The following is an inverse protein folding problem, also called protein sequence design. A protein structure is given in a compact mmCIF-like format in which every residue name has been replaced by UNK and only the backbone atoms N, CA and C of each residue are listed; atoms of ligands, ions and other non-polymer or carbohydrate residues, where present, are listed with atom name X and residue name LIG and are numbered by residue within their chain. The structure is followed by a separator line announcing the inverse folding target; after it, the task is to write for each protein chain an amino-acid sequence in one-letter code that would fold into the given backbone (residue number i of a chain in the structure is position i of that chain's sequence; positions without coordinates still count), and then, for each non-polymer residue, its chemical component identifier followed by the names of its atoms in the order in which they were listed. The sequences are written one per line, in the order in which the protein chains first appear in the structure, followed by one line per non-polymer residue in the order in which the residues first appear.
data_IF_415443113456
#
_entry.id   IF_415443113456
#
_cell.length_a   1.000
_cell.length_b   1.000
_cell.length_c   1.000
_cell.angle_alpha   90.00
_cell.angle_beta   90.00
_cell.angle_gamma   90.00
#
_symmetry.space_group_name_H-M   'P 1'
#
loop_
_entity.id
_entity.type
_entity.pdbx_description
1 polymer ?
#
# COMPACT_ATOMS: atom_id res chain seq x y z
N UNK A 1 19.80 -4.59 18.68
CA UNK A 1 19.49 -3.72 17.67
C UNK A 1 19.36 -2.51 17.94
N UNK A 2 19.95 -2.09 16.77
CA UNK A 2 20.14 -0.24 16.91
C UNK A 2 18.75 0.70 17.30
N UNK A 3 19.20 1.53 18.87
CA UNK A 3 17.36 1.87 18.99
C UNK A 3 16.72 3.13 18.08
N UNK A 4 17.77 3.65 16.88
CA UNK A 4 17.25 4.26 15.82
C UNK A 4 16.56 3.80 15.14
N UNK A 5 16.78 1.83 14.91
CA UNK A 5 15.50 1.44 13.68
C UNK A 5 14.45 1.49 14.74
N UNK A 6 13.95 1.32 15.61
CA UNK A 6 13.26 0.73 16.98
C UNK A 6 11.70 0.71 15.87
N UNK A 7 11.45 1.94 15.38
CA UNK A 7 9.91 2.75 15.02
C UNK A 7 9.63 2.82 13.38
N UNK A 8 11.10 2.30 12.80
CA UNK A 8 11.05 2.07 10.95
C UNK A 8 9.44 1.81 10.89
N UNK A 9 8.83 0.93 11.93
CA UNK A 9 8.16 -0.44 11.16
C UNK A 9 6.69 0.67 10.57
N UNK A 10 6.62 1.61 11.93
CA UNK A 10 4.94 2.48 12.21
C UNK A 10 5.64 3.93 11.70
N UNK A 11 5.92 4.22 11.24
CA UNK A 11 6.64 5.20 10.57
C UNK A 11 5.94 5.18 8.69
N UNK A 12 6.42 3.74 8.49
CA UNK A 12 6.51 3.02 7.00
C UNK A 12 5.01 2.82 6.95
N UNK A 13 4.07 2.34 7.69
CA UNK A 13 3.01 2.37 8.11
C UNK A 13 2.30 3.27 7.81
N UNK A 14 2.53 4.68 9.01
CA UNK A 14 1.49 5.81 8.99
C UNK A 14 1.87 6.76 7.20
N UNK A 15 3.22 6.03 6.75
CA UNK A 15 3.09 6.83 5.34
C UNK A 15 2.23 5.92 4.44
N UNK A 16 2.36 4.57 4.48
CA UNK A 16 1.72 3.48 3.97
C UNK A 16 0.05 3.85 3.72
N UNK A 17 -0.81 4.32 5.12
CA UNK A 17 -1.81 4.36 5.33
C UNK A 17 -1.74 5.66 4.48
N UNK A 18 -1.20 6.74 4.59
CA UNK A 18 -1.30 8.36 4.14
C UNK A 18 -1.23 8.36 2.57
N UNK A 19 -0.56 7.70 1.85
CA UNK A 19 -0.81 7.06 0.83
C UNK A 19 -1.77 6.41 0.00
N UNK A 20 -2.00 5.58 0.61
CA UNK A 20 -3.50 4.74 0.44
C UNK A 20 -4.72 5.54 0.61
N UNK A 21 -4.72 6.81 1.85
CA UNK A 21 -6.11 6.88 1.36
C UNK A 21 -6.11 8.35 0.58
N UNK A 22 -5.15 9.26 0.01
CA UNK A 22 -4.94 9.46 -1.34
C UNK A 22 -5.73 8.98 -2.84
N UNK A 23 -4.88 7.22 -2.42
CA UNK A 23 -5.20 6.18 -4.01
C UNK A 23 -6.61 6.32 -4.09
N UNK A 24 -7.24 6.58 -2.55
CA UNK A 24 -8.54 6.11 -2.37
C UNK A 24 -9.60 7.08 -3.00
N UNK A 25 -9.26 8.68 -2.58
CA UNK A 25 -9.45 9.78 -3.00
C UNK A 25 -9.76 9.65 -4.52
N UNK A 26 -8.17 9.36 -4.98
CA UNK A 26 -8.13 9.50 -6.86
C UNK A 26 -8.82 8.53 -7.18
N UNK A 27 -9.19 7.02 -6.94
CA UNK A 27 -10.04 6.06 -7.49
C UNK A 27 -11.58 5.86 -7.57
N UNK A 28 -11.91 6.60 -6.53
CA UNK A 28 -13.19 6.38 -5.79
C UNK A 28 -13.60 7.66 -6.59
N UNK A 29 -13.08 8.78 -6.31
CA UNK A 29 -13.98 10.29 -6.46
C UNK A 29 -13.13 10.72 -7.42
N UNK A 30 -13.69 11.36 -8.39
CA UNK A 30 -13.62 12.47 -9.66
C UNK A 30 -13.45 13.95 -8.93
N UNK A 31 -12.62 14.85 -8.88
CA UNK A 31 -12.69 16.26 -9.21
C UNK A 31 -13.49 16.87 -10.34
N UNK A 32 -14.54 16.20 -11.17
CA UNK A 32 -15.48 16.63 -12.17
C UNK A 32 -15.48 17.99 -12.46
N UNK A 33 -15.00 18.71 -13.71
CA UNK A 33 -15.23 20.12 -13.68
C UNK A 33 -13.57 20.84 -13.28
N UNK A 34 -12.24 20.20 -12.62
CA UNK A 34 -11.48 20.83 -12.53
C UNK A 34 -10.47 20.14 -13.67
N UNK A 35 -10.10 21.47 -14.77
CA UNK A 35 -9.11 20.88 -15.55
C UNK A 35 -8.04 20.60 -15.44
N UNK A 36 -8.13 19.20 -15.01
CA UNK A 36 -6.91 18.87 -14.74
C UNK A 36 -6.18 18.06 -15.82
N UNK A 37 -4.66 18.13 -16.20
CA UNK A 37 -3.95 18.10 -17.15
C UNK A 37 -3.86 16.37 -16.97
N UNK A 38 -4.11 15.61 -16.17
CA UNK A 38 -4.11 14.17 -16.11
C UNK A 38 -5.39 13.69 -15.84
N UNK A 39 -6.10 12.27 -15.65
CA UNK A 39 -6.97 11.63 -15.41
C UNK A 39 -6.30 11.32 -13.77
N UNK A 40 -6.94 11.83 -12.64
CA UNK A 40 -6.27 11.28 -11.19
C UNK A 40 -6.19 10.00 -11.21
N UNK A 41 -7.34 9.13 -11.53
CA UNK A 41 -7.34 7.60 -11.64
C UNK A 41 -6.08 7.18 -12.01
N UNK A 42 -4.89 7.52 -12.87
CA UNK A 42 -3.70 7.36 -13.30
C UNK A 42 -2.59 7.74 -11.38
N UNK A 43 -2.87 8.88 -11.09
CA UNK A 43 -2.79 8.78 -9.81
C UNK A 43 -3.05 7.76 -8.64
N UNK A 44 -4.29 7.21 -8.59
CA UNK A 44 -4.80 6.80 -8.01
C UNK A 44 -3.78 4.99 -8.29
N UNK A 45 -3.61 5.17 -9.16
CA UNK A 45 -2.99 3.33 -9.19
C UNK A 45 -1.15 3.48 -8.95
N UNK A 46 -0.80 4.83 -8.76
CA UNK A 46 0.73 5.09 -8.79
C UNK A 46 0.77 5.32 -7.24
N UNK A 47 0.02 6.03 -6.32
CA UNK A 47 -0.13 5.36 -5.08
C UNK A 47 -0.74 4.67 -4.34
N UNK A 48 -1.63 3.40 -4.68
CA UNK A 48 -2.16 1.99 -4.42
C UNK A 48 -0.80 1.17 -4.06
N UNK A 49 -0.04 1.20 -5.57
CA UNK A 49 0.92 0.46 -5.51
C UNK A 49 2.18 0.86 -4.71
N UNK A 50 2.15 2.13 -4.45
CA UNK A 50 3.28 2.65 -3.51
C UNK A 50 2.63 2.75 -1.63
N UNK A 51 1.47 2.44 -1.91
CA UNK A 51 0.87 2.03 -0.26
C UNK A 51 1.10 0.68 -0.17
N UNK A 52 1.04 -0.11 -1.12
CA UNK A 52 1.21 -1.75 -1.09
C UNK A 52 2.79 -1.95 -0.71
N UNK A 53 3.37 -1.55 -1.53
CA UNK A 53 4.87 -1.46 -1.36
C UNK A 53 5.24 -1.59 0.13
N UNK A 54 5.03 -0.21 0.80
CA UNK A 54 4.90 0.63 2.15
C UNK A 54 4.72 -0.31 3.34
N UNK A 55 2.99 -0.86 3.03
CA UNK A 55 2.09 -1.59 4.09
C UNK A 55 3.35 -2.66 4.28
N UNK A 56 3.62 -3.36 2.91
CA UNK A 56 3.99 -4.65 3.35
C UNK A 56 5.35 -4.92 3.76
N UNK A 57 5.95 -3.62 3.44
CA UNK A 57 7.80 -3.57 4.13
C UNK A 57 7.67 -2.98 5.80
N UNK A 58 6.66 -2.48 6.08
CA UNK A 58 5.86 -2.41 7.49
C UNK A 58 5.82 -3.43 8.24
N UNK A 59 4.76 -4.59 7.72
CA UNK A 59 4.93 -5.74 8.07
C UNK A 59 5.94 -6.64 8.45
N UNK A 60 6.84 -6.68 7.10
CA UNK A 60 8.29 -6.70 7.51
C UNK A 60 9.19 -6.23 8.57
N UNK A 61 9.34 -5.36 8.66
CA UNK A 61 10.14 -4.22 9.29
C UNK A 61 9.55 -4.45 11.24
N UNK A 62 7.82 -4.64 11.17
CA UNK A 62 7.99 -5.55 12.53
C UNK A 62 8.44 -6.34 12.87
N UNK A 63 8.98 -7.40 12.25
CA UNK A 63 9.74 -8.79 12.56
C UNK A 63 11.10 -7.98 12.72
N UNK A 64 11.94 -7.26 12.08
CA UNK A 64 13.20 -6.74 11.89
C UNK A 64 13.65 -5.60 11.44
N UNK A 65 13.47 -4.07 11.60
CA UNK A 65 13.33 -3.36 10.37
C UNK A 65 14.87 -3.70 9.22
N UNK A 66 16.01 -4.65 9.94
CA UNK A 66 17.03 -4.92 8.95
C UNK A 66 16.59 -5.61 7.50
N UNK A 67 14.74 -6.34 7.44
CA UNK A 67 14.68 -7.38 6.34
C UNK A 67 13.84 -6.63 5.54
N UNK A 68 13.77 -5.39 5.30
CA UNK A 68 13.56 -4.70 4.36
C UNK A 68 14.25 -4.68 3.91
N UNK A 69 15.67 -4.86 3.48
CA UNK A 69 16.56 -4.61 2.58
C UNK A 69 17.25 -5.36 1.94
N UNK A 70 17.39 -5.47 0.48
CA UNK A 70 17.98 -6.88 -0.38
C UNK A 70 19.51 -6.36 0.06
N UNK A 71 20.00 -5.13 0.21
CA UNK A 71 21.42 -5.36 0.27
C UNK A 71 21.74 -4.34 1.27
N UNK A 72 22.36 -4.79 2.25
CA UNK A 72 23.21 -4.22 3.80
C UNK A 72 24.89 -4.34 3.32
N UNK A 73 25.00 -2.92 3.91
CA UNK A 73 26.50 -2.71 4.30
C UNK A 73 27.39 -4.05 4.81
N UNK A 74 28.83 -4.10 4.62
CA UNK A 74 29.32 -5.15 4.70
C UNK A 74 30.29 -4.86 6.50
N UNK A 75 29.36 -5.90 7.22
CA UNK A 75 30.95 -5.06 8.49
C UNK A 75 31.82 -4.95 8.37
N UNK A 76 32.55 -5.09 7.67
CA UNK A 76 34.16 -4.66 7.56
C UNK A 76 34.09 -2.80 6.59
N UNK A 77 33.11 -2.32 7.01
CA UNK A 77 33.20 -1.12 6.52
C UNK A 77 32.39 0.03 7.43
N UNK A 78 31.74 -0.97 8.24
CA UNK A 78 30.84 -0.11 9.44
C UNK A 78 31.77 0.00 11.07
N UNK A 79 31.86 1.65 11.03
CA UNK A 79 32.29 1.70 12.49
C UNK A 79 31.83 1.52 13.62
N UNK A 80 31.34 0.06 14.21
CA UNK A 80 30.82 -0.29 15.53
C UNK A 80 30.27 -1.77 15.46
N UNK A 81 29.80 -2.07 16.41
CA UNK A 81 28.78 -3.15 16.90
C UNK A 81 27.38 -3.32 15.93
N UNK A 82 26.94 -2.26 15.86
CA UNK A 82 25.39 -2.03 14.90
C UNK A 82 25.57 -1.05 14.16
N UNK A 83 25.07 -1.85 13.27
CA UNK A 83 24.20 -0.63 11.62
C UNK A 83 23.86 0.70 12.09
N UNK A 84 24.50 1.46 12.00
CA UNK A 84 23.63 2.86 12.28
C UNK A 84 22.64 3.14 10.79
N UNK A 85 21.74 4.46 11.38
CA UNK A 85 20.92 4.89 10.02
C UNK A 85 21.61 5.19 9.05
N UNK A 86 22.93 6.23 9.21
CA UNK A 86 23.97 6.21 8.19
C UNK A 86 24.18 5.37 7.45
N UNK A 87 25.06 4.41 7.88
CA UNK A 87 25.51 2.99 7.26
C UNK A 87 24.27 2.89 6.21
N UNK A 88 23.35 2.74 6.48
CA UNK A 88 22.21 2.46 5.66
C UNK A 88 21.95 3.05 4.72
N UNK A 89 21.84 4.66 4.71
CA UNK A 89 21.69 5.59 4.03
C UNK A 89 22.62 5.37 2.92
N UNK A 90 23.88 5.41 2.70
CA UNK A 90 24.69 5.67 2.15
C UNK A 90 24.85 4.27 0.99
N UNK A 91 24.55 3.02 1.70
CA UNK A 91 24.56 1.42 0.91
C UNK A 91 23.57 0.81 0.93
N UNK A 92 22.69 0.86 1.36
CA UNK A 92 21.80 -0.25 1.79
C UNK A 92 20.50 0.03 0.51
N UNK A 93 19.87 -0.81 -0.17
CA UNK A 93 18.96 -1.74 -1.11
C UNK A 93 17.79 -1.87 -0.64
N UNK A 94 16.69 -1.36 -0.92
CA UNK A 94 15.66 -2.06 -0.08
C UNK A 94 15.13 -2.72 -1.49
N UNK A 95 14.30 -3.82 -0.53
CA UNK A 95 13.53 -4.56 -1.66
C UNK A 95 12.68 -4.55 -2.39
N UNK A 96 12.86 -4.98 -3.42
CA UNK A 96 11.67 -4.29 -4.95
C UNK A 96 10.38 -4.62 -4.73
N UNK A 97 8.91 -3.95 -5.56
CA UNK A 97 7.94 -4.44 -5.42
C UNK A 97 7.71 -6.04 -5.80
N UNK A 98 8.47 -6.28 -6.72
CA UNK A 98 7.80 -7.61 -7.16
C UNK A 98 8.80 -8.99 -6.34
N UNK A 99 9.42 -8.36 -5.61
CA UNK A 99 10.15 -9.41 -4.94
C UNK A 99 9.21 -9.85 -3.35
N UNK A 100 8.43 -8.14 -2.92
CA UNK A 100 7.94 -8.12 -1.80
C UNK A 100 7.06 -9.42 -1.49
N UNK A 101 5.88 -10.23 -2.08
CA UNK A 101 5.19 -10.95 -1.50
C UNK A 101 5.74 -12.59 -1.18
N UNK A 102 7.26 -12.76 -1.70
CA UNK A 102 7.81 -13.58 -1.40
C UNK A 102 8.69 -13.33 0.12
N UNK A 103 8.89 -12.05 0.09
CA UNK A 103 9.92 -11.68 1.20
C UNK A 103 8.76 -11.56 2.60
N UNK A 104 7.11 -11.20 2.16
CA UNK A 104 6.38 -11.08 3.31
C UNK A 104 6.32 -12.44 4.05
N UNK A 105 6.11 -13.47 2.98
CA UNK A 105 5.57 -14.71 3.47
C UNK A 105 7.00 -15.30 4.55
N UNK A 106 8.27 -15.56 3.98
CA UNK A 106 9.08 -16.01 4.53
C UNK A 106 9.61 -15.20 6.05
N UNK A 107 9.13 -13.92 6.06
CA UNK A 107 9.51 -13.36 7.27
C UNK A 107 8.07 -13.40 8.22
N UNK A 108 6.99 -12.93 7.51
CA UNK A 108 6.04 -13.48 8.60
C UNK A 108 5.09 -14.63 8.71
N UNK A 109 5.47 -15.22 7.53
CA UNK A 109 4.41 -16.88 7.20
C UNK A 109 2.91 -16.34 6.43
N UNK A 110 2.71 -15.15 6.21
CA UNK A 110 1.53 -14.16 5.49
C UNK A 110 1.57 -14.79 4.31
N UNK A 111 0.77 -15.17 3.45
CA UNK A 111 0.63 -15.07 2.17
C UNK A 111 -0.58 -14.13 1.73
N UNK A 112 0.12 -13.26 0.32
CA UNK A 112 -1.18 -12.70 0.08
C UNK A 112 -1.97 -13.75 -0.84
N UNK A 113 -3.33 -13.74 -0.65
CA UNK A 113 -4.34 -14.73 -1.20
C UNK A 113 -4.47 -14.42 -2.78
N UNK A 114 -4.77 -13.45 -2.98
CA UNK A 114 -4.69 -12.88 -4.56
C UNK A 114 -3.49 -12.58 -5.50
N UNK A 115 -2.46 -13.09 -5.63
CA UNK A 115 -1.15 -12.97 -6.27
C UNK A 115 -1.26 -12.44 -7.84
N UNK A 116 -2.17 -12.63 -8.38
CA UNK A 116 -2.27 -12.15 -9.74
C UNK A 116 -2.77 -11.40 -9.58
N UNK A 117 -3.64 -10.78 -8.96
CA UNK A 117 -3.82 -8.96 -8.48
C UNK A 117 -2.77 -8.47 -8.16
N UNK A 118 -1.83 -8.78 -7.88
CA UNK A 118 -1.08 -7.70 -6.80
C UNK A 118 0.28 -7.90 -8.23
N UNK A 119 0.41 -9.35 -9.05
CA UNK A 119 1.39 -8.72 -10.14
C UNK A 119 0.63 -8.25 -11.38
N UNK A 120 -0.38 -8.42 -11.61
CA UNK A 120 -1.53 -7.55 -12.96
C UNK A 120 -0.86 -5.99 -12.58
N UNK A 121 -1.48 -5.60 -10.92
CA UNK A 121 -1.33 -4.35 -10.89
C UNK A 121 0.09 -3.56 -10.84
N UNK A 122 1.31 -4.55 -10.21
CA UNK A 122 2.29 -3.62 -10.22
C UNK A 122 2.70 -3.95 -11.87
N UNK A 123 2.12 -4.43 -13.17
CA UNK A 123 2.53 -4.30 -14.68
C UNK A 123 1.70 -3.15 -14.66
N UNK A 124 0.71 -2.80 -14.63
CA UNK A 124 -0.05 -1.61 -14.91
C UNK A 124 0.76 -0.31 -13.97
N UNK A 125 0.72 -0.30 -12.83
CA UNK A 125 1.91 0.67 -12.25
C UNK A 125 3.09 0.73 -13.53
N UNK A 126 4.02 -0.24 -13.54
CA UNK A 126 5.19 -0.26 -14.89
C UNK A 126 4.43 0.75 -16.09
N UNK A 127 3.34 0.32 -16.51
CA UNK A 127 3.29 0.74 -18.24
C UNK A 127 2.76 2.18 -17.94
N UNK A 128 1.95 2.67 -16.95
CA UNK A 128 1.45 4.32 -16.82
C UNK A 128 3.07 4.68 -16.45
N UNK A 129 3.86 4.52 -15.83
CA UNK A 129 4.74 4.98 -15.14
C UNK A 129 6.44 5.45 -16.30
N UNK A 130 6.38 4.24 -16.90
CA UNK A 130 7.33 4.42 -17.99
C UNK A 130 6.97 4.16 -20.41
N UNK A 131 5.62 4.15 -19.97
CA UNK A 131 5.02 4.43 -21.25
C UNK A 131 3.90 5.48 -21.90
N UNK A 132 2.40 5.29 -21.10
CA UNK A 132 1.11 5.26 -21.08
C UNK A 132 0.38 4.61 -20.31
N UNK A 133 -0.82 5.96 -19.89
CA UNK A 133 -1.98 5.63 -19.42
C UNK A 133 -2.75 4.60 -20.61
N UNK A 134 -2.95 2.62 -19.91
CA UNK A 134 -4.13 2.07 -21.17
C UNK A 134 -5.07 2.57 -21.29
N UNK A 135 -5.69 2.52 -22.12
CA UNK A 135 -7.92 2.26 -22.27
C UNK A 135 -8.00 1.06 -21.69
N UNK A 136 -8.12 1.71 -20.81
CA UNK A 136 -9.32 0.74 -19.76
C UNK A 136 -9.40 1.06 -18.46
N UNK A 137 -10.46 0.82 -17.44
CA UNK A 137 -10.99 1.05 -16.40
C UNK A 137 -9.91 0.71 -15.13
N UNK A 138 -9.35 2.21 -14.96
CA UNK A 138 -7.74 1.77 -13.90
C UNK A 138 -8.52 2.43 -13.03
N UNK A 139 -9.05 2.37 -12.71
CA UNK A 139 -10.24 2.66 -11.40
C UNK A 139 -10.85 2.16 -10.69
N UNK A 140 -11.07 1.30 -11.39
CA UNK A 140 -11.94 -0.11 -10.65
C UNK A 140 -11.21 -0.38 -10.57
N UNK A 141 -9.82 -1.44 -11.68
CA UNK A 141 -8.76 -2.05 -11.26
C UNK A 141 -8.23 -1.78 -10.30
N UNK A 142 -7.96 -0.33 -9.24
CA UNK A 142 -7.33 0.29 -8.26
C UNK A 142 -7.92 0.32 -7.19
N UNK A 143 -9.12 -0.13 -7.81
CA UNK A 143 -10.34 0.02 -6.11
C UNK A 143 -10.20 -2.17 -5.86
N UNK A 144 -10.15 -2.73 -7.03
CA UNK A 144 -9.90 -4.29 -7.43
C UNK A 144 -8.86 -4.55 -6.47
N UNK A 145 -7.64 -4.14 -6.64
CA UNK A 145 -6.42 -3.82 -5.75
C UNK A 145 -6.22 -3.81 -4.73
N UNK A 146 -6.68 -2.73 -3.96
CA UNK A 146 -7.01 -2.04 -2.68
C UNK A 146 -8.05 -2.79 -1.93
N UNK A 147 -9.03 -3.59 -1.96
CA UNK A 147 -10.02 -4.27 -1.83
C UNK A 147 -9.57 -5.89 -1.36
N UNK A 148 -8.73 -6.22 -2.72
CA UNK A 148 -8.68 -7.86 -2.86
C UNK A 148 -6.86 -7.98 -2.21
N UNK A 149 -6.12 -6.93 -2.21
CA UNK A 149 -4.90 -7.27 -1.78
C UNK A 149 -4.21 -6.19 -0.62
N UNK A 150 -4.53 -4.92 -0.69
CA UNK A 150 -4.26 -4.31 1.04
C UNK A 150 -5.06 -4.51 1.95
N UNK A 151 -6.26 -4.48 1.49
CA UNK A 151 -7.13 -4.35 2.60
C UNK A 151 -6.86 -5.90 3.62
N UNK A 152 -7.01 -7.15 3.01
CA UNK A 152 -6.65 -8.31 3.40
C UNK A 152 -5.18 -7.89 4.44
N UNK A 153 -4.17 -7.48 3.93
CA UNK A 153 -3.03 -7.41 4.48
C UNK A 153 -2.97 -6.60 5.76
N UNK A 154 -3.65 -5.27 5.94
CA UNK A 154 -4.64 -4.31 6.79
C UNK A 154 -4.77 -4.89 7.83
N UNK A 155 -6.42 -6.33 8.21
CA UNK A 155 -6.90 -6.49 8.71
C UNK A 155 -6.04 -7.45 9.37
N UNK A 156 -4.95 -8.35 8.64
CA UNK A 156 -4.06 -9.04 9.18
C UNK A 156 -3.03 -9.25 10.57
N UNK A 157 -2.28 -7.83 9.38
CA UNK A 157 -1.27 -7.43 10.59
C UNK A 157 -1.74 -6.02 11.76
N UNK A 158 -2.69 -5.53 11.69
CA UNK A 158 -3.16 -4.42 12.47
C UNK A 158 -4.70 -4.27 12.63
N UNK A 159 -5.86 -4.84 12.34
CA UNK A 159 -7.29 -5.02 12.67
C UNK A 159 -7.68 -3.71 12.10
N UNK A 160 -6.90 -3.52 10.81
CA UNK A 160 -7.87 -2.00 10.09
C UNK A 160 -7.85 -2.40 8.85
N UNK A 161 -9.29 -1.47 8.51
CA UNK A 161 -9.68 -1.59 7.07
C UNK A 161 -9.62 -0.55 6.26
N UNK A 162 -9.47 -0.74 5.23
CA UNK A 162 -9.29 0.15 4.02
C UNK A 162 -10.07 1.06 3.87
N UNK A 163 -11.22 0.86 3.64
CA UNK A 163 -12.55 1.78 4.16
C UNK A 163 -12.33 2.95 5.27
N UNK A 164 -11.65 2.73 6.03
CA UNK A 164 -11.88 4.43 7.08
C UNK A 164 -10.19 5.08 6.49
N UNK A 165 -9.78 4.97 5.60
CA UNK A 165 -8.95 5.69 4.64
C UNK A 165 -9.37 6.14 3.70
N UNK A 166 -10.18 7.16 3.65
CA UNK A 166 -10.26 8.22 2.27
C UNK A 166 -9.85 9.26 2.85
N UNK A 167 -9.14 10.17 1.56
CA UNK A 167 -8.37 11.57 2.24
C UNK A 167 -9.94 12.56 1.27
N UNK A 168 -10.97 12.50 1.89
CA UNK A 168 -12.28 13.47 1.94
C UNK A 168 -13.34 13.40 2.96
N UNK A 169 -13.95 14.50 3.31
CA UNK A 169 -15.22 14.93 4.33
C UNK A 169 -15.95 14.11 3.82
N UNK A 170 -16.84 13.20 5.07
CA UNK A 170 -17.88 12.47 4.65
C UNK A 170 -18.14 11.72 3.71
N UNK A 171 -17.00 11.17 3.25
CA UNK A 171 -16.95 9.57 2.45
C UNK A 171 -17.92 8.55 3.00
N UNK A 172 -17.88 8.81 4.11
CA UNK A 172 -18.88 7.12 5.11
C UNK A 172 -19.96 7.40 4.06
N UNK A 173 -21.10 8.64 3.60
CA UNK A 173 -22.17 8.76 3.00
C UNK A 173 -22.15 7.84 2.37
N UNK A 174 -21.28 7.99 0.92
CA UNK A 174 -21.35 7.48 -0.45
C UNK A 174 -20.00 5.63 -0.18
N UNK A 175 -19.27 5.96 -0.04
CA UNK A 175 -18.39 4.89 0.05
C UNK A 175 -18.95 3.60 -0.15
N UNK A 176 -19.75 3.01 0.64
CA UNK A 176 -19.55 1.69 0.52
C UNK A 176 -20.50 1.51 -0.51
N UNK A 177 -21.70 2.78 -1.31
CA UNK A 177 -22.26 2.80 -2.83
C UNK A 177 -21.57 2.09 -3.77
N UNK A 178 -20.26 3.44 -3.85
CA UNK A 178 -19.45 3.29 -4.62
C UNK A 178 -18.87 1.95 -5.19
N UNK A 179 -18.27 1.28 -4.09
CA UNK A 179 -17.99 -0.07 -3.70
C UNK A 179 -18.54 -1.05 -4.16
N UNK A 180 -20.02 -1.11 -3.48
CA UNK A 180 -21.18 -2.10 -4.26
C UNK A 180 -21.38 -1.84 -5.75
N UNK A 181 -21.63 -0.69 -6.09
CA UNK A 181 -21.46 -0.52 -7.78
C UNK A 181 -20.42 -1.15 -8.51
N UNK A 182 -18.86 -0.91 -8.07
CA UNK A 182 -18.07 -1.49 -8.69
C UNK A 182 -17.69 -3.43 -8.42
N UNK A 183 -19.15 -3.67 -7.46
CA UNK A 183 -19.08 -5.41 -7.27
C UNK A 183 -17.85 -6.02 -6.61
N UNK A 184 -17.59 -4.99 -5.53
CA UNK A 184 -16.35 -5.05 -4.15
C UNK A 184 -17.14 -5.72 -2.88
N UNK A 185 -16.66 -6.73 -2.65
CA UNK A 185 -16.89 -7.02 -1.30
C UNK A 185 -15.67 -6.16 0.06
N UNK A 186 -16.60 -5.13 0.79
CA UNK A 186 -15.51 -4.82 1.35
C UNK A 186 -15.44 -5.01 3.16
N UNK A 187 -14.19 -5.09 3.39
CA UNK A 187 -14.22 -5.27 4.91
C UNK A 187 -14.14 -4.20 5.89
N UNK A 188 -14.99 -3.76 6.53
CA UNK A 188 -14.98 -2.96 7.52
C UNK A 188 -14.95 -3.56 8.72
N UNK A 189 -14.63 -2.16 10.05
CA UNK A 189 -14.88 -1.78 10.80
C UNK A 189 -16.40 -2.01 11.66
N UNK A 190 -16.87 -2.49 12.77
CA UNK A 190 -17.74 -3.03 13.24
C UNK A 190 -18.56 -1.27 13.90
N UNK A 191 -18.23 -0.24 13.77
CA UNK A 191 -18.16 1.14 14.06
C UNK A 191 -19.02 1.26 12.39
N UNK A 192 -18.63 1.30 11.35
CA UNK A 192 -19.42 1.54 9.81
C UNK A 192 -20.30 0.44 9.05
N UNK A 193 -20.77 -0.44 10.51
CA UNK A 193 -21.95 -1.46 10.17
C UNK A 193 -23.15 -0.95 9.36
N UNK A 194 -23.73 -0.10 10.40
CA UNK A 194 -24.99 0.49 9.71
C UNK A 194 -24.99 1.17 8.29
N UNK A 195 -24.00 1.85 8.09
CA UNK A 195 -23.31 2.26 6.73
C UNK A 195 -23.15 1.33 6.00
N UNK A 196 -22.15 0.31 5.87
CA UNK A 196 -22.18 -0.63 4.79
C UNK A 196 -23.74 -1.48 4.54
N UNK A 197 -24.30 -2.48 5.57
CA UNK A 197 -25.46 -2.67 5.41
C UNK A 197 -26.71 -1.72 4.61
N UNK A 198 -26.44 -0.96 4.64
CA UNK A 198 -28.10 0.30 4.21
C UNK A 198 -28.00 0.28 2.32
N UNK A 199 -26.91 -0.47 1.88
CA UNK A 199 -26.72 -0.17 0.80
C UNK A 199 -26.43 -1.56 -0.37
#
# INVERSE_FOLDING_TARGET
MNPELKNISQHILDLGIGVLSQAQRNSLYSSFGSDSRLDEGVFGVLQAAHAAELIIKAAIADQHPLLIFSTLPKSAKVDGSFLSLNDLFESAKTIQYFDLPEKLWATTGYKIEDLETFHSFGKLRNCIQHFATPDRDIRLETSQFIYQVIDPILEHFWDDYAVEYVDLESYEDDVFEILSARGLKVRYPDSMRESAESV
#
